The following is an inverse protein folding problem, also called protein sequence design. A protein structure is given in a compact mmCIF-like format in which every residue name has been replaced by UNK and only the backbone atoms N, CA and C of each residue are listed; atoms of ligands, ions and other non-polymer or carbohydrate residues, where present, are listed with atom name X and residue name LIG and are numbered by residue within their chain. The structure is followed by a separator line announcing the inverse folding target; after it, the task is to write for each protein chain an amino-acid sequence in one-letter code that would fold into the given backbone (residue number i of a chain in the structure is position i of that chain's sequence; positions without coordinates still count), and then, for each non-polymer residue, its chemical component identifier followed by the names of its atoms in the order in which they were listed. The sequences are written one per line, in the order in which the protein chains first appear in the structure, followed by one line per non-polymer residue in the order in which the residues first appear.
data_IF_232579595845
#
_entry.id   IF_232579595845
#
_cell.length_a   1.000
_cell.length_b   1.000
_cell.length_c   1.000
_cell.angle_alpha   90.00
_cell.angle_beta   90.00
_cell.angle_gamma   90.00
#
_symmetry.space_group_name_H-M   'P 1'
#
loop_
_entity.id
_entity.type
_entity.pdbx_description
1 polymer ?
#
# COMPACT_ATOMS: atom_id res chain seq x y z
N UNK A 1 -6.67 -1.31 27.79
CA UNK A 1 -7.09 -0.42 26.61
C UNK A 1 -5.76 1.00 26.89
N UNK A 2 -4.67 1.34 25.89
CA UNK A 2 -4.16 2.48 26.61
C UNK A 2 -5.07 3.26 26.21
N UNK A 3 -4.92 4.47 26.59
CA UNK A 3 -5.24 5.65 26.18
C UNK A 3 -4.88 6.57 24.72
N UNK A 4 -5.09 6.57 24.10
CA UNK A 4 -4.59 7.41 22.59
C UNK A 4 -5.01 9.16 22.42
N UNK A 5 -4.36 9.92 22.87
CA UNK A 5 -4.40 11.18 22.73
C UNK A 5 -4.25 11.71 20.95
N UNK A 6 -5.42 12.12 20.30
CA UNK A 6 -5.32 12.32 19.33
C UNK A 6 -5.69 14.17 18.91
N UNK A 7 -3.97 14.58 18.63
CA UNK A 7 -4.28 16.25 18.32
C UNK A 7 -4.49 16.48 17.04
N UNK A 8 -5.95 16.84 17.01
CA UNK A 8 -6.22 17.27 15.50
C UNK A 8 -6.95 19.05 15.06
N UNK A 9 -6.64 19.57 13.98
CA UNK A 9 -7.45 20.82 13.68
C UNK A 9 -8.63 20.71 13.40
N UNK A 10 -9.65 21.32 14.34
CA UNK A 10 -11.16 20.87 14.28
C UNK A 10 -11.48 22.07 12.99
N UNK A 11 -10.71 23.08 12.41
CA UNK A 11 -11.07 23.63 10.64
C UNK A 11 -10.05 22.50 9.99
N UNK A 12 -9.41 21.83 9.69
CA UNK A 12 -9.06 21.22 8.72
C UNK A 12 -9.68 19.66 8.62
N UNK A 13 -10.65 20.05 7.08
CA UNK A 13 -11.69 18.56 7.12
C UNK A 13 -10.68 17.53 6.84
N UNK A 14 -9.80 17.53 6.18
CA UNK A 14 -9.44 15.58 6.04
C UNK A 14 -8.22 15.22 7.60
N UNK A 15 -8.56 16.22 8.83
CA UNK A 15 -8.25 15.51 10.05
C UNK A 15 -9.50 14.30 10.87
N UNK A 16 -10.29 14.73 10.14
CA UNK A 16 -11.49 14.68 10.59
C UNK A 16 -12.15 12.81 10.16
N UNK A 17 -11.50 12.94 8.88
CA UNK A 17 -11.33 11.33 8.77
C UNK A 17 -10.71 10.55 9.08
N UNK A 18 -9.03 10.56 9.79
CA UNK A 18 -8.69 10.11 10.85
C UNK A 18 -9.14 9.57 12.01
N UNK A 19 -10.08 10.47 12.48
CA UNK A 19 -10.76 10.19 13.97
C UNK A 19 -11.53 8.98 13.35
N UNK A 20 -12.56 9.13 12.02
CA UNK A 20 -13.72 8.03 11.67
C UNK A 20 -12.71 6.76 11.17
N UNK A 21 -11.44 6.68 10.65
CA UNK A 21 -11.06 5.69 10.47
C UNK A 21 -10.37 4.83 11.97
N UNK A 22 -10.12 5.86 12.59
CA UNK A 22 -9.89 5.13 13.93
C UNK A 22 -11.04 4.21 14.94
N UNK A 23 -12.52 4.82 14.67
CA UNK A 23 -13.35 4.02 15.14
C UNK A 23 -13.74 3.18 14.18
N UNK A 24 -13.44 2.92 12.93
CA UNK A 24 -14.12 1.88 11.88
C UNK A 24 -12.87 1.93 10.91
N UNK A 25 -11.89 0.77 11.74
CA UNK A 25 -10.86 0.42 10.75
C UNK A 25 -10.99 0.05 9.31
N UNK A 26 -12.10 -0.65 8.82
CA UNK A 26 -12.61 -1.01 7.91
C UNK A 26 -12.31 -0.12 6.45
N UNK A 27 -12.78 1.46 7.11
CA UNK A 27 -12.76 2.83 6.43
C UNK A 27 -11.32 2.45 5.65
N UNK A 28 -9.91 1.85 6.20
CA UNK A 28 -8.67 1.96 5.57
C UNK A 28 -8.16 1.09 4.34
N UNK A 29 -8.14 1.90 3.79
CA UNK A 29 -8.13 0.87 2.44
C UNK A 29 -6.55 0.12 2.64
N UNK A 30 -6.45 -1.24 1.59
CA UNK A 30 -5.45 -2.33 2.58
C UNK A 30 -4.95 -2.59 1.37
N UNK A 31 -3.96 -3.67 0.81
CA UNK A 31 -2.61 -3.39 1.81
C UNK A 31 -1.76 -1.89 2.04
N UNK A 32 -1.17 -1.59 3.54
CA UNK A 32 -0.88 -1.24 3.75
C UNK A 32 0.99 -2.11 4.04
N UNK A 33 1.80 -1.36 3.25
CA UNK A 33 2.99 -2.59 3.08
C UNK A 33 4.46 -1.28 3.73
N UNK A 34 5.22 -1.79 4.70
CA UNK A 34 5.80 -0.99 5.75
C UNK A 34 7.54 -1.75 5.29
N UNK A 35 8.24 -1.05 4.65
CA UNK A 35 9.91 -1.76 4.76
C UNK A 35 10.74 -0.73 4.92
N UNK A 36 11.93 -1.17 5.07
CA UNK A 36 12.93 -0.36 5.57
C UNK A 36 13.31 0.75 4.55
N UNK A 37 12.81 0.60 3.02
CA UNK A 37 12.74 1.87 2.11
C UNK A 37 11.58 2.46 2.17
N UNK A 38 10.54 2.14 2.38
CA UNK A 38 9.55 3.11 2.98
C UNK A 38 8.12 2.68 3.36
N UNK A 39 6.94 3.35 3.32
CA UNK A 39 5.41 2.85 3.22
C UNK A 39 4.82 2.63 2.07
N UNK A 40 4.20 2.60 1.40
CA UNK A 40 3.03 2.55 0.47
C UNK A 40 1.37 2.02 1.22
N UNK A 41 0.57 2.17 0.19
CA UNK A 41 -0.87 1.76 -0.32
C UNK A 41 -0.77 1.19 -1.55
N UNK A 42 -0.30 -0.15 -1.37
CA UNK A 42 -0.10 -0.79 -2.80
C UNK A 42 -1.84 -1.60 -3.56
N UNK A 43 -2.22 -0.24 -3.87
CA UNK A 43 -3.13 -0.06 -5.01
C UNK A 43 -2.87 0.95 -6.26
N UNK A 44 -2.50 -0.20 -7.41
CA UNK A 44 -2.68 -1.77 -7.62
C UNK A 44 -1.71 -2.39 -6.47
N UNK A 45 -1.43 -3.92 -6.92
CA UNK A 45 -0.80 -4.48 -5.81
C UNK A 45 0.62 -4.30 -5.94
N UNK A 46 1.38 -4.26 -7.15
CA UNK A 46 2.71 -4.10 -8.12
C UNK A 46 3.01 -2.92 -7.59
N UNK A 47 2.52 -1.64 -6.79
CA UNK A 47 3.01 -0.95 -6.45
C UNK A 47 4.36 -0.96 -5.32
N UNK A 48 3.86 -2.55 -4.29
CA UNK A 48 4.74 -2.66 -3.75
C UNK A 48 6.40 -3.17 -4.38
N UNK A 49 6.71 -3.34 -5.14
CA UNK A 49 7.78 -3.63 -5.70
C UNK A 49 8.81 -2.16 -5.72
N UNK A 50 8.04 -1.06 -5.50
CA UNK A 50 9.02 0.03 -5.34
C UNK A 50 9.46 0.00 -4.01
N UNK A 51 9.30 -0.15 -2.88
CA UNK A 51 9.14 -0.33 -1.39
C UNK A 51 9.85 -1.73 -1.17
N UNK A 52 10.10 -2.76 -1.75
CA UNK A 52 10.98 -3.88 -1.42
C UNK A 52 12.55 -3.24 -1.10
N UNK A 53 13.08 -3.99 -0.44
CA UNK A 53 14.73 -3.60 -0.73
C UNK A 53 15.36 -4.90 -1.23
N UNK A 54 15.07 -5.46 -1.50
CA UNK A 54 15.49 -6.34 -2.69
C UNK A 54 14.72 -6.46 -3.74
N UNK A 55 15.02 -6.84 -5.32
CA UNK A 55 14.21 -6.75 -6.27
C UNK A 55 13.66 -8.08 -6.47
N UNK A 56 12.73 -7.81 -6.72
CA UNK A 56 12.22 -9.54 -7.26
C UNK A 56 12.75 -10.82 -8.22
N UNK A 57 12.98 -12.04 -7.61
CA UNK A 57 14.27 -12.92 -7.70
C UNK A 57 13.43 -13.97 -9.31
N UNK A 58 12.86 -13.38 -9.22
CA UNK A 58 12.07 -14.41 -10.64
C UNK A 58 10.54 -13.83 -11.02
N UNK A 59 9.91 -14.52 -12.10
CA UNK A 59 8.86 -14.02 -12.64
C UNK A 59 7.41 -14.07 -11.65
N UNK A 60 6.70 -12.75 -11.42
CA UNK A 60 5.94 -12.17 -10.50
C UNK A 60 4.06 -12.41 -11.77
N UNK A 61 3.49 -13.13 -11.44
CA UNK A 61 1.78 -12.77 -12.35
C UNK A 61 0.77 -13.06 -10.99
N UNK A 62 -0.17 -12.07 -11.64
CA UNK A 62 -1.08 -11.70 -10.18
C UNK A 62 -2.09 -13.10 -10.28
N UNK A 63 -3.28 -13.04 -9.59
CA UNK A 63 -4.02 -14.33 -9.23
C UNK A 63 -5.34 -14.10 -10.33
N UNK A 64 -4.95 -13.24 -11.10
CA UNK A 64 -5.96 -12.96 -12.21
C UNK A 64 -5.17 -13.91 -13.38
N UNK A 65 -3.94 -14.16 -13.79
CA UNK A 65 -2.69 -14.23 -14.39
C UNK A 65 -1.73 -13.27 -15.07
N UNK A 66 -2.11 -11.81 -14.56
CA UNK A 66 -1.75 -10.80 -15.22
C UNK A 66 -0.02 -10.88 -14.63
N UNK A 67 0.72 -11.23 -15.99
CA UNK A 67 1.93 -10.86 -16.14
C UNK A 67 2.98 -9.84 -14.77
N UNK A 68 3.46 -9.21 -14.02
CA UNK A 68 4.12 -8.10 -13.39
C UNK A 68 5.70 -7.91 -13.83
N UNK A 69 5.93 -9.00 -13.73
CA UNK A 69 7.43 -9.48 -13.87
C UNK A 69 7.86 -10.68 -14.41
N UNK A 70 8.75 -10.37 -15.48
CA UNK A 70 9.21 -11.56 -16.62
C UNK A 70 10.38 -12.55 -15.57
N UNK A 71 10.41 -13.75 -16.58
CA UNK A 71 11.76 -14.32 -16.27
C UNK A 71 12.97 -13.82 -15.78
N UNK A 72 13.04 -12.42 -16.52
CA UNK A 72 14.06 -11.62 -16.67
C UNK A 72 14.32 -10.71 -15.45
N UNK A 73 13.48 -10.80 -14.73
CA UNK A 73 13.16 -9.56 -13.36
C UNK A 73 12.95 -8.46 -13.98
N UNK A 74 12.22 -8.09 -15.26
CA UNK A 74 11.97 -6.73 -15.82
C UNK A 74 10.11 -6.37 -15.57
N UNK A 75 9.82 -5.38 -15.22
CA UNK A 75 8.34 -5.21 -14.86
C UNK A 75 7.78 -5.30 -16.57
N UNK A 76 6.48 -6.02 -16.82
CA UNK A 76 6.22 -6.06 -18.23
C UNK A 76 5.01 -5.21 -18.35
N UNK A 77 5.42 -4.36 -19.48
CA UNK A 77 4.22 -2.94 -19.74
C UNK A 77 3.02 -3.63 -19.82
N UNK A 78 1.78 -3.73 -18.92
CA UNK A 78 0.36 -4.28 -19.20
C UNK A 78 -0.14 -3.17 -20.28
N UNK A 79 -0.43 -3.56 -21.14
CA UNK A 79 -1.40 -2.78 -22.29
C UNK A 79 -2.26 -2.51 -22.15
N UNK A 80 -2.68 -1.29 -21.73
CA UNK A 80 -4.12 -0.75 -21.26
C UNK A 80 -5.02 -0.72 -22.76
#
# INVERSE_FOLDING_TARGET
MSDVIIYHNPDCWTSRNTLAMMAHPILINRPFVVTSVGVRLCRPSEVVLDILPAPQLGAFAKEDGEAVIDAEGKRVQSHD
#
